data_IF_042793312460
#
_entry.id   IF_042793312460
#
_cell.length_a   1.000
_cell.length_b   1.000
_cell.length_c   1.000
_cell.angle_alpha   90.00
_cell.angle_beta   90.00
_cell.angle_gamma   90.00
#
_symmetry.space_group_name_H-M   'P 1'
#
loop_
_entity.id
_entity.type
_entity.pdbx_description
1 polymer ?
#
# COMPACT_ATOMS: atom_id res chain seq x y z
N UNK A 1 38.87 -6.66 -21.00
CA UNK A 1 38.30 -5.83 -20.22
C UNK A 1 36.84 -5.16 -20.53
N UNK A 2 35.80 -6.13 -20.77
CA UNK A 2 34.46 -6.00 -21.46
C UNK A 2 33.40 -5.25 -20.01
N UNK A 3 32.78 -4.23 -20.16
CA UNK A 3 31.66 -4.32 -19.02
C UNK A 3 30.71 -5.07 -18.63
N UNK A 4 30.66 -5.32 -17.92
CA UNK A 4 29.08 -6.14 -17.43
C UNK A 4 28.34 -6.13 -17.92
N UNK A 5 27.78 -6.82 -19.42
CA UNK A 5 26.55 -6.90 -19.65
C UNK A 5 25.21 -7.40 -18.93
N UNK A 6 25.10 -6.36 -17.78
CA UNK A 6 23.61 -6.89 -17.55
C UNK A 6 22.66 -6.99 -18.40
N UNK A 7 21.66 -8.18 -18.29
CA UNK A 7 20.44 -7.75 -19.30
C UNK A 7 19.79 -7.15 -19.04
N UNK A 8 19.12 -5.95 -19.39
CA UNK A 8 18.22 -5.57 -18.88
C UNK A 8 16.91 -5.56 -19.31
N UNK A 9 17.01 -7.32 -18.90
CA UNK A 9 14.99 -7.50 -19.19
C UNK A 9 14.15 -6.83 -17.74
N UNK A 10 14.09 -5.41 -18.00
CA UNK A 10 13.15 -4.72 -17.27
C UNK A 10 11.87 -5.31 -17.77
N UNK A 11 11.16 -6.41 -16.69
CA UNK A 11 9.83 -6.51 -17.35
C UNK A 11 9.52 -4.90 -16.94
N UNK A 12 8.14 -4.79 -17.49
CA UNK A 12 7.53 -3.54 -17.54
C UNK A 12 7.04 -3.53 -15.98
N UNK A 13 7.34 -2.53 -14.99
CA UNK A 13 6.57 -2.14 -13.63
C UNK A 13 4.88 -2.09 -13.90
N UNK A 14 4.34 -3.15 -13.59
CA UNK A 14 2.58 -3.14 -13.94
C UNK A 14 2.05 -1.34 -13.90
N UNK A 15 1.91 -1.36 -15.03
CA UNK A 15 1.21 0.18 -14.87
C UNK A 15 -0.01 0.38 -13.79
N UNK A 16 0.25 0.86 -12.99
CA UNK A 16 -0.05 1.27 -11.69
C UNK A 16 -1.71 1.32 -11.69
N UNK A 17 -2.70 1.41 -12.31
CA UNK A 17 -3.80 1.67 -12.62
C UNK A 17 -5.13 0.68 -13.14
N UNK A 18 -4.45 -0.67 -13.35
CA UNK A 18 -5.86 -1.87 -14.12
C UNK A 18 -4.58 -2.96 -13.80
N UNK A 19 -4.68 -3.39 -12.56
CA UNK A 19 -4.84 -5.28 -12.51
C UNK A 19 -6.21 -5.49 -12.63
N UNK A 20 -6.90 -6.98 -13.52
CA UNK A 20 -7.71 -7.31 -13.45
C UNK A 20 -8.39 -7.60 -12.18
N UNK A 21 -9.67 -7.16 -11.82
CA UNK A 21 -10.41 -7.69 -10.18
C UNK A 21 -10.14 -9.09 -10.13
N UNK A 22 -8.53 -9.40 -9.16
CA UNK A 22 -8.75 -10.74 -8.77
C UNK A 22 -9.21 -10.43 -7.76
N UNK A 23 -8.50 -11.27 -6.58
CA UNK A 23 -9.25 -11.50 -5.45
C UNK A 23 -8.68 -10.34 -4.61
N UNK A 24 -9.60 -9.58 -3.49
CA UNK A 24 -8.92 -8.65 -2.64
C UNK A 24 -7.76 -8.91 -1.83
N UNK A 25 -6.47 -8.26 -2.08
CA UNK A 25 -5.58 -8.50 -0.55
C UNK A 25 -5.82 -8.31 0.67
N UNK A 26 -6.43 -7.44 0.76
CA UNK A 26 -6.71 -5.68 1.80
C UNK A 26 -7.99 -5.51 1.37
N UNK A 27 -8.99 -5.58 2.08
CA UNK A 27 -10.49 -4.72 2.16
C UNK A 27 -10.64 -3.86 3.56
N UNK A 28 -10.84 -2.74 3.63
CA UNK A 28 -10.86 -2.38 5.21
C UNK A 28 -11.56 -1.09 4.84
N UNK A 29 -12.87 -1.15 5.69
CA UNK A 29 -14.37 -0.64 5.81
C UNK A 29 -14.59 0.37 6.89
N UNK A 30 -14.69 1.64 6.54
CA UNK A 30 -14.82 3.00 7.99
C UNK A 30 -13.63 2.64 9.23
N UNK A 31 -12.38 2.30 8.75
CA UNK A 31 -11.61 2.30 9.81
C UNK A 31 -11.90 3.55 10.93
N UNK A 32 -11.69 3.72 12.35
CA UNK A 32 -11.53 4.90 13.10
C UNK A 32 -10.43 4.10 14.06
N UNK A 33 -9.53 5.10 14.64
CA UNK A 33 -8.66 4.71 15.56
C UNK A 33 -8.26 6.15 16.50
N UNK A 34 -7.85 6.10 17.43
CA UNK A 34 -7.70 7.03 18.96
C UNK A 34 -6.36 5.90 19.58
N UNK A 35 -5.50 6.70 19.95
CA UNK A 35 -4.71 6.85 20.97
C UNK A 35 -4.93 7.79 22.17
N UNK A 36 -5.27 7.84 22.88
CA UNK A 36 -6.10 8.73 24.52
C UNK A 36 -6.92 9.64 23.27
N UNK A 37 -6.68 10.76 23.96
CA UNK A 37 -6.93 12.36 22.90
C UNK A 37 -6.75 12.38 22.15
N UNK A 38 -6.26 11.44 21.46
CA UNK A 38 -5.32 12.18 19.38
C UNK A 38 -6.14 10.51 18.89
N UNK A 39 -6.92 11.15 17.84
CA UNK A 39 -7.42 10.46 16.68
C UNK A 39 -6.47 10.26 15.60
N UNK A 40 -6.12 9.00 15.58
CA UNK A 40 -5.10 8.30 14.26
C UNK A 40 -5.15 8.18 13.03
N UNK A 41 -6.45 7.44 13.07
CA UNK A 41 -7.22 6.83 11.52
C UNK A 41 -8.73 7.65 11.78
N UNK A 42 -9.17 7.97 10.76
CA UNK A 42 -10.73 8.97 11.28
C UNK A 42 -11.31 8.17 9.87
N UNK A 43 -12.32 7.16 9.84
CA UNK A 43 -12.67 6.66 8.75
C UNK A 43 -12.57 6.51 7.39
N UNK A 44 -11.24 5.56 7.53
CA UNK A 44 -10.52 5.22 6.65
C UNK A 44 -11.21 3.77 5.77
N UNK A 45 -11.57 4.37 4.58
CA UNK A 45 -11.89 2.83 3.67
C UNK A 45 -10.76 2.87 2.56
N UNK A 46 -10.27 1.13 2.65
CA UNK A 46 -9.23 0.97 1.57
C UNK A 46 -9.65 -0.30 1.05
N UNK A 47 -9.20 -0.47 -0.24
CA UNK A 47 -8.97 -1.67 -1.19
C UNK A 47 -7.97 -2.00 -1.86
N UNK A 48 -7.53 -3.38 -1.53
CA UNK A 48 -5.66 -3.42 -2.14
C UNK A 48 -6.44 -4.18 -2.90
N UNK A 49 -6.11 -4.96 -4.17
CA UNK A 49 -6.01 -6.08 -5.08
C UNK A 49 -4.70 -6.76 -5.03
N UNK A 50 -5.27 -8.11 -4.71
CA UNK A 50 -4.00 -9.20 -5.00
C UNK A 50 -2.97 -8.40 -6.19
N UNK A 51 -1.71 -8.52 -5.95
CA UNK A 51 -1.00 -8.64 -7.19
C UNK A 51 0.07 -7.07 -6.99
N UNK A 52 -0.86 -6.31 -6.29
CA UNK A 52 -0.33 -4.79 -6.99
C UNK A 52 0.61 -4.57 -5.36
N UNK A 53 1.41 -4.03 -6.06
CA UNK A 53 2.16 -2.61 -4.63
C UNK A 53 1.47 -1.56 -4.18
N UNK A 54 1.23 -1.84 -2.91
CA UNK A 54 0.98 -0.48 -1.78
C UNK A 54 1.71 0.13 -0.97
N UNK A 55 1.43 1.46 -1.26
CA UNK A 55 2.52 2.64 0.09
C UNK A 55 1.93 3.24 0.91
N UNK A 56 1.57 3.05 2.28
CA UNK A 56 1.16 4.25 3.16
C UNK A 56 1.84 5.23 2.71
N UNK A 57 1.83 6.71 3.04
CA UNK A 57 2.50 7.81 2.93
C UNK A 57 1.93 8.74 3.60
N UNK A 58 2.63 9.96 4.66
CA UNK A 58 2.37 10.68 5.52
C UNK A 58 3.39 11.00 6.59
N UNK A 59 2.89 12.23 7.39
CA UNK A 59 3.82 12.43 8.59
C UNK A 59 4.02 11.75 9.56
N UNK A 60 4.92 12.12 10.09
CA UNK A 60 4.92 11.41 11.47
C UNK A 60 4.13 11.45 12.21
N UNK A 61 2.92 10.40 13.05
CA UNK A 61 2.22 10.37 14.06
C UNK A 61 0.87 10.31 12.97
N UNK A 62 0.39 10.54 11.49
CA UNK A 62 -0.76 10.67 10.88
C UNK A 62 -1.09 8.93 11.12
N UNK A 63 -1.31 7.94 11.47
CA UNK A 63 -1.95 6.60 11.58
C UNK A 63 -0.99 5.33 10.70
N UNK A 64 0.09 5.75 9.71
CA UNK A 64 0.82 4.52 9.01
C UNK A 64 0.82 2.96 9.06
N UNK A 65 1.44 3.25 10.76
CA UNK A 65 1.64 2.06 11.50
C UNK A 65 0.57 1.45 12.06
N UNK A 66 -0.40 2.41 12.48
CA UNK A 66 -1.27 2.21 13.02
C UNK A 66 -2.40 1.51 12.47
N UNK A 67 -2.45 1.95 10.85
CA UNK A 67 -3.47 1.55 9.73
C UNK A 67 -2.62 0.05 9.61
N UNK A 68 -1.34 -0.52 9.14
CA UNK A 68 -0.45 -1.25 8.81
C UNK A 68 -1.12 -2.40 9.61
N UNK A 69 -0.46 -2.39 11.21
CA UNK A 69 -0.84 -3.15 11.99
C UNK A 69 -1.90 -3.87 12.38
N UNK A 70 -3.38 -3.10 11.48
CA UNK A 70 -4.88 -4.38 11.36
C UNK A 70 -5.24 -4.31 10.96
N UNK A 71 -4.23 -4.47 9.41
CA UNK A 71 -4.17 -5.08 8.10
C UNK A 71 -4.01 -6.51 8.06
#
# INVERSE_FOLDING_TARGET
MAPDSYPRSMHPLPETGQLPPGPMALQVEHLCMAFGAKVAVNDLSLAVPSGSLFGLVGPNGAGKTTTLSMA
#
